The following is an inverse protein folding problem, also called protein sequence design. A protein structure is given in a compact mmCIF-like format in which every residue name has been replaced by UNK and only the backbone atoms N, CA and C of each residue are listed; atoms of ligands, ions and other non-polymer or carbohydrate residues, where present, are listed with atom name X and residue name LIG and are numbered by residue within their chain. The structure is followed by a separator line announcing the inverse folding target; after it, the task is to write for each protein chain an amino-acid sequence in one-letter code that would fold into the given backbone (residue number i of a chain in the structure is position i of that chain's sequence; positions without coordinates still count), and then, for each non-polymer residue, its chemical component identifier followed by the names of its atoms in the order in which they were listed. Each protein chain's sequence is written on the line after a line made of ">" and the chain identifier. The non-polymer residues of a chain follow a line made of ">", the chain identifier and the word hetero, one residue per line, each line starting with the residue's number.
data_IF_319586732168
#
_entry.id   IF_319586732168
#
_cell.length_a   1.000
_cell.length_b   1.000
_cell.length_c   1.000
_cell.angle_alpha   90.00
_cell.angle_beta   90.00
_cell.angle_gamma   90.00
#
_symmetry.space_group_name_H-M   'P 1'
#
loop_
_entity.id
_entity.type
_entity.pdbx_description
1 polymer ?
#
# COMPACT_ATOMS: atom_id res chain seq x y z
N UNK A 1 -7.18 -13.07 -0.84
CA UNK A 1 -7.67 -12.02 0.51
C UNK A 1 -6.95 -11.08 -0.30
N UNK A 2 -7.43 -9.51 -0.42
CA UNK A 2 -6.29 -8.39 -0.38
C UNK A 2 -5.80 -8.02 0.22
N UNK A 3 -4.34 -7.94 0.37
CA UNK A 3 -3.20 -7.40 1.23
C UNK A 3 -3.47 -5.86 1.33
N UNK A 4 -3.82 -5.48 2.67
CA UNK A 4 -4.26 -3.49 2.83
C UNK A 4 -2.75 -3.42 3.78
N UNK A 5 -2.69 -2.40 3.05
CA UNK A 5 -1.55 -1.82 3.37
C UNK A 5 -1.53 0.20 3.82
N UNK A 6 -1.40 0.99 4.31
CA UNK A 6 -1.13 2.22 4.58
C UNK A 6 -0.31 2.93 4.16
N UNK A 7 -0.11 3.67 3.51
CA UNK A 7 0.99 4.98 3.02
C UNK A 7 1.55 5.72 3.87
N UNK A 8 2.21 5.63 5.02
CA UNK A 8 2.11 6.68 5.43
C UNK A 8 3.75 6.46 6.52
N UNK A 9 4.08 7.61 7.09
CA UNK A 9 5.34 7.00 8.25
C UNK A 9 4.89 7.88 9.53
N UNK A 10 3.47 7.86 9.95
CA UNK A 10 2.95 8.55 11.42
C UNK A 10 2.64 7.30 11.79
N UNK A 11 3.41 7.11 12.67
CA UNK A 11 3.28 5.46 13.47
C UNK A 11 1.98 5.79 14.61
N UNK A 12 1.68 7.04 14.84
CA UNK A 12 0.36 7.01 15.58
C UNK A 12 -1.13 6.91 15.07
N UNK A 13 -0.89 7.40 13.46
CA UNK A 13 -1.91 6.41 12.73
C UNK A 13 -1.99 5.23 12.23
N UNK A 14 -0.65 4.53 11.78
CA UNK A 14 -0.63 3.08 11.54
C UNK A 14 -1.27 2.13 13.04
N UNK A 15 -0.68 2.97 14.60
CA UNK A 15 -1.36 1.91 15.78
C UNK A 15 -3.29 2.10 15.55
N UNK A 16 -3.46 3.69 15.09
CA UNK A 16 -5.05 3.71 15.38
C UNK A 16 -5.41 3.10 14.54
N UNK A 17 -4.90 2.74 13.04
CA UNK A 17 -5.89 1.58 12.39
C UNK A 17 -5.56 0.63 12.18
N UNK A 18 -5.09 -0.01 12.72
CA UNK A 18 -4.45 -1.43 13.51
C UNK A 18 -5.45 -1.95 14.33
N UNK A 19 -6.02 -1.21 15.00
CA UNK A 19 -7.62 -1.35 16.11
C UNK A 19 -8.67 -1.78 15.45
N UNK A 20 -8.95 -1.20 14.13
CA UNK A 20 -10.02 -1.39 13.07
C UNK A 20 -10.07 -2.09 11.95
N UNK A 21 -8.21 -1.68 11.82
CA UNK A 21 -8.46 -2.41 10.00
C UNK A 21 -7.58 -3.79 10.05
N UNK A 22 -7.59 -4.64 9.02
CA UNK A 22 -6.64 -6.01 9.21
C UNK A 22 -5.35 -5.22 8.32
N UNK A 23 -4.19 -5.02 8.98
CA UNK A 23 -3.51 -4.47 8.16
C UNK A 23 -2.42 -5.44 7.74
N UNK A 24 -1.45 -5.51 6.51
CA UNK A 24 -0.61 -6.25 6.09
C UNK A 24 0.58 -5.51 6.58
N UNK A 25 0.58 -4.77 6.59
CA UNK A 25 1.79 -3.73 6.70
C UNK A 25 1.49 -2.27 6.65
N UNK A 26 2.89 -1.51 6.02
CA UNK A 26 2.58 0.29 5.54
C UNK A 26 3.80 0.26 4.58
N UNK A 27 3.48 1.03 3.66
CA UNK A 27 4.25 1.11 2.30
C UNK A 27 5.05 3.12 2.46
N UNK A 28 6.48 3.27 2.25
CA UNK A 28 6.97 4.66 2.74
C UNK A 28 7.36 5.39 1.50
N UNK A 29 7.62 5.97 1.28
CA UNK A 29 8.70 6.57 -0.28
C UNK A 29 9.70 8.03 0.20
N UNK A 30 10.64 8.45 -0.41
CA UNK A 30 11.43 9.24 0.14
C UNK A 30 10.43 10.44 0.62
N UNK A 31 9.73 11.08 -0.17
CA UNK A 31 8.82 11.69 0.33
C UNK A 31 7.73 11.82 1.81
N UNK A 32 7.12 10.90 1.98
CA UNK A 32 6.43 9.96 2.90
C UNK A 32 7.84 10.33 4.37
N UNK A 33 8.87 10.39 3.69
CA UNK A 33 9.74 10.00 5.39
C UNK A 33 10.95 11.67 5.26
N UNK A 34 10.76 12.25 3.97
CA UNK A 34 11.25 13.33 4.11
C UNK A 34 9.90 14.11 4.93
N UNK A 35 8.87 14.60 4.67
CA UNK A 35 8.12 14.95 5.27
C UNK A 35 7.72 14.97 7.19
N UNK A 36 8.01 13.88 7.83
CA UNK A 36 8.11 13.02 8.42
C UNK A 36 9.33 13.55 9.67
N UNK A 37 10.10 13.92 8.76
CA UNK A 37 11.49 14.46 9.74
C UNK A 37 12.09 13.06 10.37
N UNK A 38 11.39 12.17 10.17
CA UNK A 38 12.08 10.94 10.64
C UNK A 38 13.02 9.76 10.11
N UNK A 39 13.91 9.37 10.52
CA UNK A 39 15.16 8.34 9.42
C UNK A 39 13.79 6.99 9.80
N UNK A 40 14.44 6.42 8.45
CA UNK A 40 14.09 4.87 7.93
C UNK A 40 13.47 3.99 9.17
N UNK A 41 14.85 3.94 9.81
CA UNK A 41 15.30 2.80 11.19
C UNK A 41 14.29 3.68 12.59
N UNK A 42 14.05 4.55 12.80
CA UNK A 42 13.39 4.70 13.99
C UNK A 42 12.02 4.81 12.99
N UNK A 43 11.26 4.74 11.86
CA UNK A 43 9.90 5.14 11.58
C UNK A 43 9.78 3.27 11.60
N UNK A 44 10.47 2.05 11.11
CA UNK A 44 10.12 0.68 10.98
C UNK A 44 10.16 0.22 12.48
N UNK A 45 11.04 1.00 13.18
CA UNK A 45 10.62 -0.03 14.69
C UNK A 45 9.66 0.64 15.02
N UNK A 46 9.02 1.93 15.44
CA UNK A 46 7.24 2.82 15.98
C UNK A 46 6.71 1.90 15.30
N UNK A 47 6.79 1.25 13.99
CA UNK A 47 5.55 0.91 12.69
C UNK A 47 5.90 -0.81 13.39
N UNK A 48 6.72 -1.18 13.77
CA UNK A 48 7.05 -2.88 14.25
C UNK A 48 6.13 -2.44 15.55
N UNK A 49 5.84 -1.83 16.43
CA UNK A 49 5.97 -2.04 17.81
C UNK A 49 4.64 -1.64 17.56
N UNK A 50 3.68 -0.78 16.41
CA UNK A 50 2.24 -0.10 16.52
C UNK A 50 1.53 -1.08 16.10
N UNK A 51 1.84 -1.97 15.23
CA UNK A 51 1.12 -3.31 14.15
C UNK A 51 1.43 -4.72 14.85
N UNK A 52 3.16 -4.60 15.51
CA UNK A 52 2.74 -6.24 16.05
C UNK A 52 2.85 -7.04 15.19
N UNK A 53 3.88 -8.45 15.90
CA UNK A 53 3.32 -9.58 14.99
C UNK A 53 4.77 -9.48 13.17
N UNK A 54 4.32 -10.25 12.50
CA UNK A 54 5.41 -9.70 11.45
C UNK A 54 4.69 -9.18 10.23
N UNK A 55 4.74 -7.65 10.18
CA UNK A 55 4.21 -6.51 9.38
C UNK A 55 4.70 -6.59 8.32
N UNK A 56 4.80 -6.55 7.17
CA UNK A 56 5.29 -6.40 5.27
C UNK A 56 5.64 -4.74 5.55
N UNK A 57 6.50 -4.68 5.09
CA UNK A 57 6.85 -2.98 5.02
C UNK A 57 7.54 -2.87 3.52
N UNK A 58 7.69 -1.39 2.89
CA UNK A 58 7.85 -1.09 1.69
C UNK A 58 8.89 0.28 2.02
N UNK A 59 10.01 -0.32 1.40
CA UNK A 59 10.86 1.19 1.63
C UNK A 59 11.68 1.12 0.16
N UNK A 60 11.78 1.92 0.05
CA UNK A 60 12.58 2.81 -1.84
C UNK A 60 14.16 3.20 -1.24
N UNK A 61 14.62 2.53 -2.54
CA UNK A 61 16.22 2.85 -2.67
C UNK A 61 15.91 4.74 -3.18
N UNK A 62 17.08 5.25 -2.57
CA UNK A 62 17.38 6.69 -3.60
C UNK A 62 18.27 6.54 -4.40
N UNK A 63 19.27 5.73 -4.04
CA UNK A 63 20.63 5.32 -5.36
C UNK A 63 19.82 5.82 -7.27
N UNK A 64 20.59 6.96 -7.51
CA UNK A 64 20.02 6.49 -8.77
C UNK A 64 21.09 5.25 -9.87
N UNK A 65 21.95 4.72 -9.75
CA UNK A 65 22.30 4.04 -10.60
C UNK A 65 22.39 2.35 -10.24
N UNK A 66 22.16 1.41 -11.05
CA UNK A 66 22.32 0.34 -11.05
C UNK A 66 22.85 -0.44 -9.88
N UNK A 67 23.97 -0.06 -9.44
CA UNK A 67 25.33 -0.73 -8.50
C UNK A 67 25.21 -0.32 -7.08
N UNK A 68 24.21 0.82 -7.05
CA UNK A 68 23.79 1.83 -5.49
C UNK A 68 22.53 1.66 -5.52
N UNK A 69 21.42 1.63 -6.59
CA UNK A 69 20.59 0.35 -5.90
C UNK A 69 20.45 -0.93 -5.20
N UNK A 70 21.52 -1.73 -6.11
CA UNK A 70 21.49 -3.15 -5.73
C UNK A 70 21.99 -3.00 -4.52
N UNK A 71 23.48 -2.60 -4.02
CA UNK A 71 23.72 -2.24 -2.64
C UNK A 71 22.60 -1.53 -1.51
N UNK A 72 21.99 -0.54 -1.96
CA UNK A 72 21.19 0.05 -0.55
C UNK A 72 19.87 -1.21 -0.56
N UNK A 73 19.52 -2.28 -1.66
CA UNK A 73 18.33 -3.63 -1.60
C UNK A 73 19.12 -4.08 -0.68
N UNK A 74 20.21 -4.62 -0.40
CA UNK A 74 20.84 -5.50 0.35
C UNK A 74 20.88 -5.27 1.49
N UNK A 75 21.22 -4.06 1.97
CA UNK A 75 21.31 -3.42 3.16
C UNK A 75 19.59 -3.20 3.85
N UNK A 76 18.60 -2.62 2.95
CA UNK A 76 17.72 -2.82 3.61
C UNK A 76 16.83 -4.59 3.21
N UNK A 77 17.37 -5.34 3.15
CA UNK A 77 16.87 -6.78 3.03
C UNK A 77 18.11 -7.31 3.95
N UNK A 78 18.51 -6.82 4.62
CA UNK A 78 19.56 -7.65 6.00
C UNK A 78 18.79 -6.86 7.25
N UNK A 79 17.53 -5.85 7.43
CA UNK A 79 16.52 -5.40 8.06
C UNK A 79 16.51 -6.53 9.07
N UNK A 80 15.59 -6.61 10.45
CA UNK A 80 14.99 -7.57 11.58
C UNK A 80 13.65 -7.89 10.71
N UNK A 81 13.52 -6.98 9.49
CA UNK A 81 11.45 -7.17 8.90
C UNK A 81 11.66 -7.90 8.13
N UNK A 82 10.41 -7.96 7.84
CA UNK A 82 9.24 -8.87 6.36
C UNK A 82 9.59 -7.60 5.43
N UNK A 83 11.18 -6.95 4.41
CA UNK A 83 11.21 -6.05 3.71
C UNK A 83 10.60 -6.39 1.69
N UNK A 84 10.40 -5.57 1.53
CA UNK A 84 10.13 -5.25 0.08
C UNK A 84 10.75 -4.15 -0.45
N UNK A 85 11.73 -4.20 -1.21
CA UNK A 85 12.52 -2.97 -1.80
C UNK A 85 11.84 -2.00 -2.89
N UNK A 86 11.44 -1.27 -2.80
CA UNK A 86 10.90 -1.01 -3.72
C UNK A 86 11.93 0.43 -4.76
N UNK A 87 11.52 0.13 -5.80
CA UNK A 87 12.25 0.18 -6.93
C UNK A 87 11.61 0.93 -8.25
N UNK A 88 12.15 2.48 -8.63
CA UNK A 88 11.40 3.31 -9.84
C UNK A 88 11.21 2.41 -10.77
N UNK A 89 10.63 2.02 -11.64
CA UNK A 89 10.43 1.50 -13.47
C UNK A 89 11.05 2.46 -14.29
N UNK A 90 12.29 2.24 -14.07
CA UNK A 90 13.18 3.11 -15.30
C UNK A 90 13.74 2.43 -15.59
N UNK A 91 14.41 2.57 -17.12
CA UNK A 91 15.85 1.70 -17.51
C UNK A 91 16.47 0.71 -16.47
N UNK A 92 17.34 1.85 -15.74
CA UNK A 92 18.05 1.68 -14.97
C UNK A 92 17.37 0.82 -13.63
N UNK A 93 15.88 1.11 -13.67
CA UNK A 93 15.51 0.62 -11.93
C UNK A 93 14.79 -0.97 -12.50
N UNK A 94 14.68 -1.29 -14.02
CA UNK A 94 14.63 -2.29 -14.68
C UNK A 94 15.75 -3.28 -14.76
N UNK A 95 17.34 -2.71 -14.85
CA UNK A 95 18.39 -3.55 -14.51
C UNK A 95 18.63 -4.29 -13.04
N UNK A 96 18.49 -3.24 -12.42
CA UNK A 96 18.58 -3.29 -11.02
C UNK A 96 17.52 -4.25 -10.33
N UNK A 97 16.65 -4.69 -10.57
CA UNK A 97 15.32 -5.14 -10.49
C UNK A 97 16.17 -6.62 -10.78
N UNK A 98 16.61 -6.90 -11.81
CA UNK A 98 17.06 -8.09 -12.25
C UNK A 98 18.21 -8.65 -11.53
N UNK A 99 18.81 -7.67 -11.49
CA UNK A 99 19.70 -8.19 -10.12
C UNK A 99 19.45 -8.62 -9.01
N UNK A 100 18.74 -7.96 -8.37
CA UNK A 100 17.93 -8.16 -6.75
C UNK A 100 17.30 -9.57 -7.08
N UNK A 101 16.51 -9.84 -8.07
CA UNK A 101 15.98 -11.21 -8.30
C UNK A 101 16.85 -12.46 -8.00
N UNK A 102 17.93 -12.02 -8.75
CA UNK A 102 19.16 -13.23 -8.39
C UNK A 102 19.52 -13.22 -7.34
N UNK A 103 19.10 -12.23 -6.28
CA UNK A 103 19.70 -12.54 -5.33
C UNK A 103 18.74 -12.88 -4.17
N UNK A 104 17.49 -13.01 -4.13
CA UNK A 104 16.27 -13.39 -3.85
C UNK A 104 15.39 -12.15 -3.04
N UNK A 105 16.23 -10.83 -3.32
CA UNK A 105 15.38 -9.88 -2.88
C UNK A 105 14.06 -10.09 -3.74
N UNK A 106 13.01 -9.45 -2.74
CA UNK A 106 11.43 -8.95 -2.72
C UNK A 106 11.56 -7.50 -3.08
N UNK A 107 10.88 -7.30 -4.11
CA UNK A 107 10.75 -6.08 -4.95
C UNK A 107 9.57 -5.82 -5.02
N UNK A 108 9.50 -4.31 -5.32
CA UNK A 108 8.23 -3.60 -5.27
C UNK A 108 8.58 -2.77 -6.95
N UNK A 109 7.96 -2.29 -7.83
CA UNK A 109 8.39 -1.76 -9.25
C UNK A 109 7.31 -0.53 -8.91
N UNK A 110 7.86 0.77 -8.67
CA UNK A 110 6.77 1.36 -8.33
C UNK A 110 7.82 3.20 -9.69
N UNK A 111 6.59 4.26 -9.14
CA UNK A 111 6.85 5.56 -10.28
C UNK A 111 6.09 4.50 -11.51
N UNK A 112 4.83 3.74 -11.42
CA UNK A 112 4.27 3.22 -12.87
C UNK A 112 3.02 3.78 -13.09
N UNK A 113 3.44 4.56 -14.20
CA UNK A 113 2.32 5.77 -14.74
C UNK A 113 1.47 5.45 -16.04
N UNK A 114 2.05 3.77 -16.45
CA UNK A 114 1.55 3.14 -17.98
C UNK A 114 1.69 1.35 -17.54
N UNK A 115 0.18 0.79 -18.41
CA UNK A 115 0.45 -0.46 -17.93
C UNK A 115 1.65 -1.59 -18.39
N UNK A 116 2.47 -0.54 -19.74
CA UNK A 116 3.27 -1.15 -20.45
C UNK A 116 4.77 -1.07 -19.47
N UNK A 117 4.58 -0.53 -18.55
CA UNK A 117 5.83 0.00 -17.10
C UNK A 117 6.23 -1.11 -16.41
N UNK A 118 4.47 -1.38 -15.98
CA UNK A 118 4.45 -2.58 -14.73
C UNK A 118 4.40 -3.28 -15.52
N UNK A 119 4.10 -4.23 -16.98
CA UNK A 119 4.29 -5.37 -17.58
C UNK A 119 5.49 -5.56 -17.58
N UNK A 120 6.53 -4.52 -18.02
CA UNK A 120 8.31 -4.75 -18.45
C UNK A 120 8.88 -4.75 -16.93
N UNK A 121 8.23 -4.55 -15.44
CA UNK A 121 8.65 -4.81 -14.63
C UNK A 121 8.50 -6.18 -13.87
N UNK A 122 7.48 -6.21 -14.31
CA UNK A 122 6.63 -7.85 -14.07
C UNK A 122 7.84 -8.87 -14.93
N UNK A 123 7.79 -9.03 -16.31
CA UNK A 123 8.84 -9.41 -16.82
C UNK A 123 10.38 -9.37 -16.66
N UNK A 124 10.87 -8.80 -15.58
CA UNK A 124 12.03 -8.15 -14.87
C UNK A 124 11.74 -8.89 -13.48
N UNK A 125 10.35 -9.62 -13.71
CA UNK A 125 10.64 -10.57 -11.92
C UNK A 125 10.04 -9.63 -10.86
N UNK A 126 9.86 -8.66 -10.86
CA UNK A 126 9.18 -7.83 -9.57
C UNK A 126 8.16 -8.63 -9.36
N UNK A 127 8.21 -8.40 -7.98
CA UNK A 127 7.07 -9.28 -7.02
C UNK A 127 5.51 -8.10 -7.01
N UNK A 128 5.78 -6.91 -6.81
CA UNK A 128 4.01 -6.50 -6.41
C UNK A 128 4.94 -4.89 -7.86
N UNK A 129 3.70 -4.20 -8.52
CA UNK A 129 3.84 -3.12 -9.12
C UNK A 129 2.54 -2.36 -8.68
N UNK A 130 3.06 -0.71 -8.35
CA UNK A 130 2.92 0.29 -7.57
C UNK A 130 2.31 1.25 -8.96
N UNK A 131 1.08 0.76 -10.02
CA UNK A 131 0.65 1.88 -10.63
C UNK A 131 0.03 3.40 -9.53
N UNK A 132 0.49 4.34 -10.33
CA UNK A 132 0.22 5.57 -9.47
C UNK A 132 -1.39 6.36 -9.93
N UNK A 133 -2.55 5.64 -9.30
CA UNK A 133 -4.14 5.92 -10.30
C UNK A 133 -4.36 7.27 -9.87
N UNK A 134 -4.01 8.07 -8.68
CA UNK A 134 -4.42 9.48 -8.68
C UNK A 134 -3.51 10.18 -9.51
N UNK A 135 -1.68 10.26 -9.71
CA UNK A 135 -1.34 10.98 -10.47
C UNK A 135 -1.35 10.71 -11.71
N UNK A 136 -2.14 9.49 -12.52
CA UNK A 136 -2.25 9.27 -13.68
C UNK A 136 -3.58 10.00 -13.77
N UNK A 137 -4.81 9.84 -13.35
CA UNK A 137 -5.61 11.01 -13.32
C UNK A 137 -5.60 12.13 -13.49
N UNK A 138 -4.67 12.93 -12.05
CA UNK A 138 -4.09 14.06 -12.63
C UNK A 138 -3.40 14.83 -13.69
N UNK A 139 -2.79 13.76 -14.69
CA UNK A 139 -1.86 14.10 -16.02
C UNK A 139 -3.16 14.33 -17.45
N UNK A 140 -4.33 13.80 -16.53
CA UNK A 140 -5.17 13.33 -18.02
C UNK A 140 -5.64 11.97 -18.45
N UNK A 141 -5.00 11.27 -17.45
CA UNK A 141 -4.98 9.64 -17.89
C UNK A 141 -5.99 9.08 -17.23
N UNK A 142 -6.18 7.69 -17.51
CA UNK A 142 -7.15 7.43 -16.37
C UNK A 142 -6.64 6.05 -16.04
N UNK A 143 -6.39 6.16 -14.23
CA UNK A 143 -5.39 5.27 -13.35
C UNK A 143 -6.11 3.98 -13.59
N UNK A 144 -7.41 3.93 -12.88
CA UNK A 144 -8.12 2.66 -12.99
C UNK A 144 -8.14 1.69 -14.56
N UNK A 145 -8.07 2.13 -15.44
CA UNK A 145 -7.87 1.71 -17.02
C UNK A 145 -6.43 1.25 -16.88
N UNK A 146 -5.36 1.83 -16.42
CA UNK A 146 -4.12 1.18 -16.27
C UNK A 146 -3.94 0.17 -15.61
N UNK A 147 -4.35 0.15 -14.59
CA UNK A 147 -4.60 -0.87 -13.49
C UNK A 147 -5.19 -2.36 -14.30
N UNK A 148 -6.54 -2.25 -14.99
CA UNK A 148 -6.83 -3.28 -15.46
C UNK A 148 -6.25 -3.72 -16.42
N UNK A 149 -5.58 -2.87 -17.55
CA UNK A 149 -4.78 -3.35 -18.46
C UNK A 149 -3.61 -4.11 -18.08
N UNK A 150 -3.14 -3.99 -17.30
CA UNK A 150 -1.89 -4.31 -16.78
C UNK A 150 -2.16 -5.89 -15.97
N UNK A 151 -3.35 -5.90 -14.72
CA UNK A 151 -4.09 -6.68 -14.39
C UNK A 151 -4.45 -8.04 -15.82
N UNK A 152 -4.71 -7.32 -16.65
CA UNK A 152 -5.20 -8.44 -17.50
C UNK A 152 -3.57 -9.09 -18.41
N UNK A 153 -2.89 -8.00 -18.58
CA UNK A 153 -1.95 -8.27 -19.09
C UNK A 153 -0.90 -9.15 -18.01
N UNK A 154 -0.79 -9.52 -16.85
CA UNK A 154 -0.19 -10.34 -16.23
C UNK A 154 -0.57 -11.76 -15.92
N UNK A 155 -2.42 -11.74 -16.27
CA UNK A 155 -2.93 -12.85 -15.87
C UNK A 155 -2.89 -13.62 -17.33
N UNK A 156 -2.46 -12.88 -18.21
CA UNK A 156 -2.89 -13.21 -20.40
C UNK A 156 -1.06 -14.04 -20.39
N UNK A 157 0.22 -13.80 -19.33
CA UNK A 157 1.00 -14.39 -19.66
C UNK A 157 1.48 -14.89 -18.45
N UNK A 158 0.82 -15.27 -17.56
CA UNK A 158 0.51 -16.15 -16.29
C UNK A 158 2.28 -15.54 -15.78
N UNK A 159 2.10 -14.29 -15.26
CA UNK A 159 3.20 -13.29 -14.76
C UNK A 159 2.60 -13.62 -13.27
N UNK A 160 3.51 -13.53 -12.10
CA UNK A 160 3.33 -14.02 -10.42
C UNK A 160 3.11 -12.81 -9.78
N UNK A 161 3.46 -11.86 -10.93
CA UNK A 161 3.63 -10.33 -9.96
C UNK A 161 2.21 -10.01 -9.22
N UNK A 162 2.47 -9.34 -7.88
CA UNK A 162 1.02 -8.92 -7.42
C UNK A 162 0.81 -7.01 -8.22
N UNK A 163 -0.31 -6.72 -7.97
CA UNK A 163 -0.86 -5.34 -8.02
C UNK A 163 -1.01 -4.88 -6.91
N UNK A 164 0.07 -3.77 -6.48
CA UNK A 164 -0.42 -3.23 -5.12
C UNK A 164 -0.27 -1.54 -5.61
N UNK A 165 -1.45 -1.50 -5.40
CA UNK A 165 -2.29 -0.28 -6.42
C UNK A 165 -1.85 1.38 -5.48
N UNK A 166 -1.30 1.99 -5.89
CA UNK A 166 -0.94 3.38 -4.61
C UNK A 166 -1.50 4.95 -5.34
N UNK A 167 -1.05 5.58 -4.19
CA UNK A 167 -1.62 6.89 -4.83
C UNK A 167 -3.69 7.08 -5.00
N UNK A 168 -3.70 7.42 -3.80
CA UNK A 168 -5.08 7.28 -4.09
C UNK A 168 -5.60 8.90 -3.19
N UNK A 169 -7.01 9.32 -4.36
CA UNK A 169 -6.98 10.89 -3.31
C UNK A 169 -8.99 10.74 -2.79
N UNK A 170 -9.56 9.61 -3.25
CA UNK A 170 -10.79 9.36 -2.74
C UNK A 170 -11.10 7.61 -2.89
N UNK A 171 -12.39 7.65 -2.26
CA UNK A 171 -12.84 6.08 -1.97
C UNK A 171 -13.05 5.85 -3.42
N UNK A 172 -13.38 6.62 -4.31
CA UNK A 172 -14.14 5.68 -5.20
C UNK A 172 -12.86 5.13 -6.47
N UNK A 173 -12.07 6.04 -6.21
CA UNK A 173 -10.86 5.69 -7.25
C UNK A 173 -10.10 4.14 -5.96
N UNK A 174 -10.10 4.42 -5.32
CA UNK A 174 -9.89 2.84 -3.97
C UNK A 174 -10.76 1.65 -5.04
N UNK A 175 -12.15 1.64 -4.38
CA UNK A 175 -13.13 0.82 -4.59
C UNK A 175 -12.91 0.24 -6.40
N UNK A 176 -12.93 1.06 -7.17
CA UNK A 176 -13.19 0.79 -8.59
C UNK A 176 -11.60 -0.21 -9.26
N UNK A 177 -10.61 0.05 -8.18
CA UNK A 177 -9.27 -0.53 -8.25
C UNK A 177 -9.31 -1.74 -7.83
N UNK A 178 -9.92 -2.35 -6.54
CA UNK A 178 -10.47 -3.01 -5.72
C UNK A 178 -11.15 -4.10 -6.30
N UNK A 179 -12.20 -3.63 -7.33
CA UNK A 179 -13.19 -4.12 -8.33
C UNK A 179 -12.67 -5.27 -9.20
N UNK A 180 -11.20 -4.73 -9.69
CA UNK A 180 -10.52 -5.42 -10.62
C UNK A 180 -9.72 -6.39 -9.75
N UNK A 181 -9.86 -7.07 -8.52
CA UNK A 181 -9.55 -8.18 -8.11
C UNK A 181 -7.71 -8.03 -7.85
N UNK A 182 -7.13 -7.24 -7.56
CA UNK A 182 -5.73 -6.67 -7.67
C UNK A 182 -5.72 -7.38 -6.28
N UNK A 183 -4.59 -8.20 -6.10
CA UNK A 183 -3.87 -8.32 -4.80
C UNK A 183 -3.71 -8.09 -3.57
N UNK A 184 -3.28 -6.71 -3.57
CA UNK A 184 -3.10 -5.39 -2.97
C UNK A 184 -3.31 -3.99 -2.99
N UNK A 185 -3.44 -3.07 -1.95
CA UNK A 185 -3.51 -1.52 -2.41
C UNK A 185 -2.91 -1.04 -1.35
N UNK A 186 -2.37 0.32 -0.89
CA UNK A 186 -2.20 0.68 0.06
C UNK A 186 -3.09 2.47 -0.32
N UNK A 187 -3.19 2.73 1.01
CA UNK A 187 -4.35 3.73 1.31
C UNK A 187 -3.58 4.82 1.88
N UNK A 188 -3.33 6.23 1.29
CA UNK A 188 -3.27 7.17 2.56
C UNK A 188 -4.03 7.54 3.60
N UNK A 189 -3.87 7.74 4.79
CA UNK A 189 -4.64 7.76 5.82
C UNK A 189 -5.79 8.36 5.95
N UNK A 190 -6.08 9.64 5.45
CA UNK A 190 -7.03 9.96 5.01
C UNK A 190 -8.20 9.29 4.29
N UNK A 191 -8.20 8.73 3.35
CA UNK A 191 -8.16 7.63 2.15
C UNK A 191 -9.24 6.61 2.94
N UNK A 192 -8.06 5.93 3.83
CA UNK A 192 -8.77 5.06 4.54
C UNK A 192 -9.66 4.95 5.91
N UNK A 193 -9.46 5.98 6.64
CA UNK A 193 -10.89 6.84 7.66
C UNK A 193 -11.79 7.22 6.60
N UNK A 194 -11.87 7.79 5.51
CA UNK A 194 -13.45 7.50 4.32
C UNK A 194 -13.63 6.46 4.14
N UNK A 195 -13.15 5.15 3.95
CA UNK A 195 -13.62 3.75 3.53
C UNK A 195 -14.54 3.52 4.59
N UNK A 196 -14.52 4.26 6.06
CA UNK A 196 -15.78 3.42 6.90
C UNK A 196 -16.71 4.98 7.83
N UNK A 197 -15.78 6.16 7.13
CA UNK A 197 -16.84 7.38 7.99
C UNK A 197 -17.75 7.85 7.03
N UNK A 198 -18.81 6.88 6.56
CA UNK A 198 -19.76 7.43 5.90
C UNK A 198 -21.02 8.35 7.07
N UNK A 199 -21.26 9.53 6.17
CA UNK A 199 -21.95 10.56 7.32
C UNK A 199 -23.24 10.16 7.51
N UNK A 200 -23.72 9.42 7.15
CA UNK A 200 -25.22 8.48 7.70
C UNK A 200 -25.53 7.30 9.00
N UNK A 201 -23.83 6.90 8.97
CA UNK A 201 -23.91 6.72 10.24
C UNK A 201 -23.55 6.72 11.74
N UNK A 202 -23.12 7.87 11.49
CA UNK A 202 -23.52 8.82 13.23
C UNK A 202 -24.91 8.89 13.46
N UNK A 203 -25.29 9.34 12.73
CA UNK A 203 -27.14 9.52 13.29
C UNK A 203 -27.57 8.47 13.44
N UNK A 204 -27.38 7.28 12.58
CA UNK A 204 -28.12 6.39 12.85
C UNK A 204 -27.69 5.67 14.00
N UNK A 205 -26.26 5.29 13.89
CA UNK A 205 -26.19 4.47 15.45
C UNK A 205 -26.75 5.64 17.05
N UNK A 206 -26.97 7.16 16.69
CA UNK A 206 -27.49 7.60 17.99
C UNK A 206 -28.93 7.48 18.37
N UNK A 207 -29.49 7.45 16.51
CA UNK A 207 -31.15 6.70 16.82
C UNK A 207 -31.13 5.49 17.28
N UNK A 208 -30.21 4.55 17.05
CA UNK A 208 -30.00 3.26 17.98
C UNK A 208 -29.98 3.17 19.40
N UNK A 209 -29.16 3.78 19.95
CA UNK A 209 -28.82 4.43 21.25
C UNK A 209 -30.00 4.89 22.29
N UNK A 210 -31.04 5.44 21.46
CA UNK A 210 -31.84 6.58 21.93
C UNK A 210 -33.16 5.28 21.79
N UNK A 211 -33.38 4.56 20.80
CA UNK A 211 -34.39 3.80 21.18
C UNK A 211 -34.18 3.07 22.00
N UNK A 212 -33.04 1.96 21.93
CA UNK A 212 -32.71 1.59 22.69
C UNK A 212 -33.12 1.82 24.74
N UNK A 213 -32.57 2.81 24.69
CA UNK A 213 -32.31 3.51 26.16
C UNK A 213 -34.15 3.87 26.96
N UNK A 214 -34.78 4.12 25.59
CA UNK A 214 -36.44 4.31 25.94
C UNK A 214 -36.96 3.05 26.13
N UNK A 215 -36.85 2.00 26.03
CA UNK A 215 -37.65 0.57 26.02
C UNK A 215 -36.35 -0.14 27.05
N UNK A 216 -35.57 -0.14 27.14
CA UNK A 216 -34.72 -1.51 27.58
C UNK A 216 -33.81 -0.17 29.15
N UNK A 217 -33.27 0.50 29.28
CA UNK A 217 -32.99 1.38 29.98
C UNK A 217 -31.43 1.39 29.43
N UNK A 218 -30.57 1.35 30.63
CA UNK A 218 -29.07 0.80 30.62
C UNK A 218 -28.35 -0.62 30.32
N UNK A 219 -29.94 -1.76 30.15
CA UNK A 219 -29.66 -2.83 30.13
C UNK A 219 -28.50 -3.27 28.68
N UNK A 220 -27.98 -4.32 28.78
CA UNK A 220 -27.16 -4.53 27.58
C UNK A 220 -28.17 -5.54 26.73
N UNK A 221 -27.89 -5.77 25.04
CA UNK A 221 -28.41 -6.55 24.58
C UNK A 221 -29.08 -7.71 25.23
N UNK A 222 -27.82 -8.58 25.67
CA UNK A 222 -28.24 -9.66 26.32
C UNK A 222 -28.76 -10.19 27.33
N UNK A 223 -29.02 -8.59 28.35
CA UNK A 223 -30.01 -8.68 29.66
C UNK A 223 -31.70 -8.39 29.19
N UNK A 224 -32.00 -8.33 27.42
CA UNK A 224 -33.16 -7.57 27.63
C UNK A 224 -34.03 -9.06 27.17
#
# INVERSE_FOLDING_TARGET
>A
MIELYLDTADVAEVKRFNQCLPLKGVTTNPSILAKSKQGLNETLAGMQEALGGTPRFHAQVVSSTVEGMVAEARQLNELPYDMVVKVPATETGLAAIKLMKKEGIQVLATAIYSAQQGFLAALCGADYLAPYVNRIDAMNGNGVEVVADLQLLLDQNQLPAKILAASFKNTQQAMEVMKLGIEAITLPTDVAAQMYAHPAVKPAVEQFDKDWKETFGDKLSFES
#
